data_IF_796024070987
#
_entry.id   IF_796024070987
#
_cell.length_a   1.000
_cell.length_b   1.000
_cell.length_c   1.000
_cell.angle_alpha   90.00
_cell.angle_beta   90.00
_cell.angle_gamma   90.00
#
_symmetry.space_group_name_H-M   'P 1'
#
loop_
_entity.id
_entity.type
_entity.pdbx_description
1 polymer ?
#
# COMPACT_ATOMS: atom_id res chain seq x y z
N UNK A 1 34.50 4.35 22.90
CA UNK A 1 33.79 4.52 21.95
C UNK A 1 33.91 4.04 20.48
N UNK A 2 33.06 3.52 19.10
CA UNK A 2 33.55 3.09 18.45
C UNK A 2 33.30 4.33 17.06
N UNK A 3 33.95 4.43 16.04
CA UNK A 3 34.19 5.85 15.15
C UNK A 3 32.22 5.49 14.60
N UNK A 4 31.91 6.66 14.01
CA UNK A 4 30.96 6.41 13.40
C UNK A 4 31.15 4.89 11.95
N UNK A 5 30.08 4.59 11.34
CA UNK A 5 29.78 3.47 10.63
C UNK A 5 30.53 2.33 11.34
N UNK A 6 30.87 2.30 12.55
CA UNK A 6 31.29 0.92 13.40
C UNK A 6 30.27 0.78 14.33
N UNK A 7 29.82 -0.54 14.94
CA UNK A 7 29.02 -1.04 16.02
C UNK A 7 30.36 -1.90 17.14
N UNK A 8 30.01 -1.97 18.69
CA UNK A 8 31.00 -2.69 19.25
C UNK A 8 30.38 -3.80 19.47
N UNK A 9 31.11 -5.00 19.39
CA UNK A 9 30.55 -6.45 19.11
C UNK A 9 30.77 -7.26 20.40
N UNK A 10 31.30 -6.33 21.12
CA UNK A 10 31.54 -7.23 23.03
C UNK A 10 33.75 -7.45 22.55
N UNK A 11 34.41 -7.50 21.31
CA UNK A 11 35.49 -7.50 21.84
C UNK A 11 35.74 -5.83 21.00
N UNK A 12 35.60 -5.72 19.65
CA UNK A 12 36.10 -5.22 18.95
C UNK A 12 35.19 -4.02 17.62
N UNK A 13 35.33 -3.09 17.13
CA UNK A 13 34.45 -2.13 16.42
C UNK A 13 34.46 -2.87 15.24
N UNK A 14 33.70 -3.32 14.81
CA UNK A 14 33.55 -3.69 13.39
C UNK A 14 32.51 -3.03 12.20
N UNK A 15 32.64 -3.07 11.54
CA UNK A 15 32.20 -2.24 10.37
C UNK A 15 30.42 -2.34 9.80
N UNK A 16 29.58 -1.63 10.14
CA UNK A 16 28.29 -1.58 9.85
C UNK A 16 27.74 -2.15 8.51
N UNK A 17 26.81 -2.35 7.99
CA UNK A 17 26.43 -2.73 7.06
C UNK A 17 26.17 -2.12 6.15
N UNK A 18 26.80 -1.91 4.70
CA UNK A 18 27.26 -0.89 3.70
C UNK A 18 25.60 0.30 3.75
N UNK A 19 24.67 0.18 3.55
CA UNK A 19 23.28 0.38 3.64
C UNK A 19 23.08 1.20 4.95
N UNK A 20 24.35 1.20 5.93
CA UNK A 20 23.83 1.67 7.30
C UNK A 20 25.11 3.05 7.45
N UNK A 21 24.87 4.68 7.68
CA UNK A 21 25.79 5.14 7.91
C UNK A 21 26.22 5.18 9.38
N UNK A 22 25.23 4.45 10.42
CA UNK A 22 25.42 4.29 11.80
C UNK A 22 24.81 2.93 12.30
N UNK A 23 25.10 2.15 13.30
CA UNK A 23 24.25 0.88 13.21
C UNK A 23 24.22 0.48 14.63
N UNK A 24 23.35 -0.62 15.50
CA UNK A 24 23.92 -0.56 16.66
C UNK A 24 24.15 -2.61 16.65
N UNK A 25 24.22 -2.78 15.32
CA UNK A 25 24.12 -4.47 15.01
C UNK A 25 24.97 -4.44 14.14
N UNK A 26 25.52 -5.80 13.41
CA UNK A 26 26.37 -6.04 12.19
C UNK A 26 24.85 -6.14 10.86
N UNK A 27 23.77 -6.67 11.52
CA UNK A 27 22.62 -6.71 10.22
C UNK A 27 22.18 -5.44 9.39
N UNK A 28 21.85 -5.62 8.59
CA UNK A 28 20.91 -4.78 7.78
C UNK A 28 19.68 -3.79 8.16
N UNK A 29 19.29 -4.78 9.22
CA UNK A 29 18.36 -4.73 10.13
C UNK A 29 18.33 -3.69 11.00
N UNK A 30 19.39 -3.42 11.62
CA UNK A 30 20.45 -3.05 13.03
C UNK A 30 20.60 -1.64 12.61
N UNK A 31 20.15 -0.97 11.45
CA UNK A 31 20.48 0.50 10.69
C UNK A 31 19.81 1.67 11.85
N UNK A 32 20.86 2.65 12.66
CA UNK A 32 20.40 3.66 13.20
C UNK A 32 19.90 4.76 12.50
N UNK A 33 20.75 5.00 10.70
CA UNK A 33 20.90 5.87 10.28
C UNK A 33 20.94 5.48 8.90
N UNK A 34 21.05 5.67 7.57
CA UNK A 34 21.13 5.20 6.27
C UNK A 34 21.97 6.14 5.40
N UNK A 35 22.81 5.53 4.71
CA UNK A 35 23.33 6.56 3.77
C UNK A 35 22.62 7.19 2.56
N UNK A 36 23.38 8.42 1.82
CA UNK A 36 22.29 9.18 1.34
C UNK A 36 21.35 8.54 -0.10
N UNK A 37 21.96 7.75 0.19
CA UNK A 37 21.43 6.39 -1.27
C UNK A 37 20.11 5.53 -1.10
N UNK A 38 19.65 5.43 0.21
CA UNK A 38 18.71 4.42 1.08
C UNK A 38 18.14 5.22 1.66
N UNK A 39 16.91 4.44 1.77
CA UNK A 39 15.57 5.09 2.48
C UNK A 39 15.49 4.01 3.98
N UNK A 40 15.15 4.76 4.95
CA UNK A 40 14.85 4.26 6.48
C UNK A 40 13.51 3.31 6.45
N UNK A 41 13.06 2.18 6.35
CA UNK A 41 12.27 1.50 6.70
C UNK A 41 12.41 0.71 7.78
N UNK A 42 11.95 0.66 9.25
CA UNK A 42 11.73 0.27 10.20
C UNK A 42 13.16 -0.44 10.93
N UNK A 43 13.73 0.32 11.01
CA UNK A 43 15.68 0.07 11.18
C UNK A 43 16.31 -0.90 10.43
N UNK A 44 15.92 -0.83 8.74
CA UNK A 44 15.97 -1.14 7.67
C UNK A 44 16.59 -0.35 6.64
N UNK A 45 17.76 0.10 6.16
CA UNK A 45 18.15 0.88 5.05
C UNK A 45 17.62 0.00 3.33
N UNK A 46 16.98 0.96 2.77
CA UNK A 46 16.24 0.25 1.56
C UNK A 46 16.31 1.21 0.52
N UNK A 47 17.08 0.58 -0.81
CA UNK A 47 16.97 1.44 -1.90
C UNK A 47 15.97 1.93 -2.61
N UNK A 48 14.78 1.29 -2.04
CA UNK A 48 13.48 1.45 -2.51
C UNK A 48 12.19 0.98 -1.41
N UNK A 49 11.48 1.85 -1.42
CA UNK A 49 10.40 1.60 -0.68
C UNK A 49 9.50 0.46 -1.02
N UNK A 50 9.18 -0.39 -0.40
CA UNK A 50 8.48 -1.63 -0.60
C UNK A 50 6.68 -1.63 -1.06
N UNK A 51 5.95 -2.34 -1.52
CA UNK A 51 4.44 -1.84 -1.60
C UNK A 51 3.87 -1.97 -0.42
N UNK A 52 2.83 -0.71 -0.33
CA UNK A 52 2.38 -0.97 1.37
C UNK A 52 3.35 0.29 1.64
N UNK A 53 4.42 0.96 1.23
CA UNK A 53 4.56 2.15 1.89
C UNK A 53 5.32 2.73 0.69
N UNK A 54 5.18 4.72 1.27
CA UNK A 54 5.96 5.25 0.23
C UNK A 54 7.13 6.48 0.68
N UNK A 55 7.49 6.98 0.04
CA UNK A 55 8.71 7.83 0.36
C UNK A 55 8.17 9.01 1.14
N UNK A 56 8.43 9.36 2.26
CA UNK A 56 8.45 10.69 2.96
C UNK A 56 9.00 11.41 2.49
N UNK A 57 9.14 12.98 1.64
CA UNK A 57 10.33 13.62 1.52
C UNK A 57 10.05 14.71 2.71
N UNK A 58 8.90 14.56 4.05
CA UNK A 58 9.87 15.13 5.08
C UNK A 58 10.94 14.57 5.80
N UNK A 59 11.94 15.57 5.67
CA UNK A 59 13.11 15.47 6.16
C UNK A 59 12.88 15.70 7.86
N UNK A 60 11.95 15.05 8.49
CA UNK A 60 11.50 15.23 10.21
C UNK A 60 12.66 14.73 11.04
N UNK A 61 13.63 13.57 10.55
CA UNK A 61 14.91 13.51 11.34
C UNK A 61 16.23 13.33 10.29
N UNK A 62 16.22 14.26 9.36
CA UNK A 62 17.57 14.58 8.46
C UNK A 62 17.73 13.44 7.07
N UNK A 63 16.83 12.49 7.35
CA UNK A 63 16.86 11.42 6.50
C UNK A 63 15.95 10.89 6.04
N UNK A 64 15.79 10.72 4.35
CA UNK A 64 14.85 10.33 3.56
C UNK A 64 13.70 8.76 4.39
N UNK A 65 12.60 8.67 4.60
CA UNK A 65 11.91 7.94 5.67
C UNK A 65 10.90 7.09 4.32
N UNK A 66 10.34 5.44 4.20
CA UNK A 66 9.39 4.84 4.22
C UNK A 66 8.13 4.88 5.10
N UNK A 67 7.20 5.60 4.82
CA UNK A 67 6.01 5.81 5.23
C UNK A 67 5.37 4.42 5.25
N UNK A 68 4.72 3.80 6.04
CA UNK A 68 3.54 2.73 5.62
C UNK A 68 2.41 3.58 4.98
N UNK A 69 1.48 2.84 4.22
CA UNK A 69 0.53 3.77 3.71
C UNK A 69 -0.87 3.14 4.73
N UNK A 70 -1.98 4.04 4.59
CA UNK A 70 -3.24 3.62 4.70
C UNK A 70 -3.17 2.55 4.39
N UNK A 71 -4.49 1.98 6.04
CA UNK A 71 -4.72 0.65 5.26
C UNK A 71 -5.87 0.43 4.57
N UNK A 72 -6.34 1.20 4.23
CA UNK A 72 -6.92 1.33 3.16
C UNK A 72 -6.89 0.67 1.44
N UNK A 73 -5.37 1.35 1.71
CA UNK A 73 -4.32 1.31 -0.02
C UNK A 73 -3.63 -0.05 0.15
N UNK A 74 -3.70 -0.79 -0.79
CA UNK A 74 -2.49 -1.62 -1.06
C UNK A 74 -1.19 -1.18 -1.41
N UNK A 75 -1.10 0.23 -2.18
CA UNK A 75 -0.06 1.15 -2.47
C UNK A 75 -0.40 2.41 -2.47
N UNK A 76 0.36 3.44 -1.88
CA UNK A 76 0.10 4.85 -2.45
C UNK A 76 1.31 5.64 -2.94
N UNK A 77 0.86 6.94 -2.79
CA UNK A 77 2.06 7.92 -3.23
C UNK A 77 1.87 9.08 -2.24
N UNK A 78 1.42 8.84 -1.21
CA UNK A 78 1.52 9.72 0.15
C UNK A 78 0.40 9.65 1.16
N UNK A 79 0.48 10.06 2.27
CA UNK A 79 -0.43 9.93 3.74
C UNK A 79 -1.77 9.82 3.44
N UNK A 80 -2.43 9.02 4.18
CA UNK A 80 -4.02 9.06 3.71
C UNK A 80 -4.79 8.15 3.10
N UNK A 81 -6.14 8.15 3.31
CA UNK A 81 -6.66 6.82 2.03
C UNK A 81 -7.15 7.72 0.60
N UNK A 82 -6.80 8.95 0.46
CA UNK A 82 -6.56 9.52 -0.85
C UNK A 82 -5.89 9.54 -1.18
N UNK A 83 -4.48 8.93 -0.98
CA UNK A 83 -3.24 9.06 -1.52
C UNK A 83 -3.09 7.50 -2.56
N UNK A 84 -4.04 6.52 -2.34
CA UNK A 84 -3.97 5.17 -3.16
C UNK A 84 -3.35 5.48 -4.63
N UNK A 85 -2.32 4.23 -4.64
CA UNK A 85 -1.72 4.35 -6.36
C UNK A 85 -2.40 2.81 -6.74
N UNK A 86 -2.76 1.71 -5.30
CA UNK A 86 -3.42 0.27 -6.00
C UNK A 86 -4.23 -0.07 -4.66
N UNK A 87 -5.25 -0.58 -5.01
CA UNK A 87 -5.98 -1.18 -3.75
C UNK A 87 -5.83 -2.78 -3.55
N UNK A 88 -6.45 -3.40 -2.43
CA UNK A 88 -6.37 -4.99 -1.83
C UNK A 88 -7.01 -5.31 -2.86
N UNK A 89 -7.35 -6.53 -3.02
CA UNK A 89 -8.47 -7.37 -3.40
C UNK A 89 -9.97 -6.96 -3.42
N UNK A 90 -10.91 -6.86 -4.30
CA UNK A 90 -12.20 -6.69 -3.96
C UNK A 90 -12.10 -4.83 -4.10
N UNK A 91 -11.47 -4.36 -4.39
CA UNK A 91 -11.83 -2.55 -4.37
C UNK A 91 -11.31 -1.94 -5.16
N UNK A 92 -11.80 -1.10 -6.24
CA UNK A 92 -11.08 -0.44 -7.49
C UNK A 92 -11.04 1.07 -6.78
N UNK A 93 -10.07 1.48 -7.42
CA UNK A 93 -9.31 3.00 -8.00
C UNK A 93 -10.05 3.75 -8.20
N UNK A 94 -10.43 4.79 -7.52
CA UNK A 94 -11.44 6.25 -7.93
C UNK A 94 -11.04 7.35 -7.05
N UNK A 95 -10.01 8.02 -7.94
CA UNK A 95 -9.44 9.48 -7.70
C UNK A 95 -8.80 9.40 -6.45
N UNK A 96 -7.87 8.45 -5.99
CA UNK A 96 -7.01 8.29 -4.99
C UNK A 96 -7.44 7.37 -4.00
N UNK A 97 -8.45 6.82 -4.04
CA UNK A 97 -9.50 6.14 -3.03
C UNK A 97 -9.81 4.72 -3.51
N UNK A 98 -9.70 3.83 -2.47
CA UNK A 98 -9.88 2.65 -2.81
C UNK A 98 -11.18 1.96 -2.24
N UNK A 99 -12.43 2.23 -3.37
CA UNK A 99 -14.06 2.02 -2.89
C UNK A 99 -13.99 0.53 -3.33
N UNK A 100 -15.07 -0.15 -2.41
CA UNK A 100 -15.68 -1.56 -2.38
C UNK A 100 -15.79 -1.53 -4.61
N UNK A 101 -15.12 -2.41 -4.76
CA UNK A 101 -15.44 -2.88 -6.23
C UNK A 101 -16.37 -3.59 -5.96
N UNK A 102 -18.13 -3.55 -6.09
CA UNK A 102 -19.07 -4.00 -6.37
C UNK A 102 -18.88 -4.85 -7.82
N UNK A 103 -17.97 -5.93 -7.60
CA UNK A 103 -17.64 -6.64 -8.98
C UNK A 103 -18.81 -7.46 -9.75
N UNK A 104 -19.59 -6.67 -10.24
CA UNK A 104 -20.77 -7.39 -11.18
C UNK A 104 -20.06 -8.19 -12.42
N UNK A 105 -20.33 -9.19 -12.11
CA UNK A 105 -19.79 -10.45 -13.39
C UNK A 105 -21.15 -10.46 -13.91
N UNK A 106 -21.14 -10.35 -15.17
CA UNK A 106 -22.15 -11.39 -15.98
C UNK A 106 -22.23 -12.31 -15.98
N UNK A 107 -23.45 -12.81 -15.99
CA UNK A 107 -23.21 -14.34 -15.95
C UNK A 107 -23.34 -15.05 -16.97
N UNK A 108 -22.24 -15.49 -17.18
CA UNK A 108 -21.91 -16.68 -18.31
C UNK A 108 -22.19 -18.30 -17.94
N UNK A 109 -22.67 -18.17 -19.38
CA UNK A 109 -23.73 -19.90 -18.70
C UNK A 109 -23.13 -21.16 -18.08
N UNK A 110 -21.88 -20.54 -17.18
CA UNK A 110 -21.14 -21.77 -16.79
C UNK A 110 -21.46 -21.25 -14.92
N UNK A 111 -22.14 -20.09 -14.70
CA UNK A 111 -21.76 -19.73 -13.27
C UNK A 111 -23.38 -19.63 -12.28
N UNK A 112 -24.11 -20.25 -13.09
CA UNK A 112 -25.94 -20.60 -12.53
C UNK A 112 -26.21 -20.65 -10.98
N UNK A 113 -24.69 -21.18 -9.98
CA UNK A 113 -25.78 -21.84 -8.45
C UNK A 113 -25.39 -20.45 -7.86
N UNK A 114 -24.36 -19.56 -8.33
CA UNK A 114 -24.29 -17.73 -6.97
C UNK A 114 -25.14 -17.25 -7.78
N UNK A 115 -26.52 -16.86 -8.44
CA UNK A 115 -27.27 -16.25 -8.40
C UNK A 115 -26.72 -14.68 -8.48
N UNK A 116 -26.39 -14.36 -9.54
CA UNK A 116 -27.05 -13.26 -10.79
C UNK A 116 -27.44 -11.74 -10.09
N UNK A 117 -26.53 -11.21 -9.02
CA UNK A 117 -26.39 -9.99 -8.49
C UNK A 117 -27.03 -9.03 -9.60
N UNK A 118 -26.03 -9.02 -10.74
CA UNK A 118 -26.53 -7.69 -11.74
C UNK A 118 -27.99 -8.08 -12.38
N UNK A 119 -28.49 -9.16 -12.56
CA UNK A 119 -29.66 -9.60 -13.36
C UNK A 119 -30.75 -9.98 -12.10
N UNK A 120 -30.72 -9.99 -11.29
CA UNK A 120 -31.25 -9.42 -10.48
C UNK A 120 -31.72 -8.25 -9.69
N UNK A 121 -31.04 -6.96 -9.87
CA UNK A 121 -30.77 -5.65 -9.91
C UNK A 121 -31.73 -5.48 -11.00
N UNK A 122 -31.59 -5.65 -12.44
CA UNK A 122 -31.57 -5.31 -13.87
C UNK A 122 -33.43 -5.64 -13.69
N UNK A 123 -33.71 -7.12 -13.36
CA UNK A 123 -35.22 -7.95 -13.42
C UNK A 123 -36.41 -6.84 -12.54
N UNK A 124 -35.36 -6.10 -11.64
CA UNK A 124 -36.17 -6.10 -10.57
C UNK A 124 -36.39 -4.10 -10.55
N UNK A 125 -35.35 -3.59 -11.86
CA UNK A 125 -35.34 -2.38 -12.05
C UNK A 125 -34.68 -1.81 -10.18
N UNK A 126 -33.70 -2.29 -9.84
CA UNK A 126 -33.76 -2.35 -8.55
C UNK A 126 -32.47 -0.78 -8.72
N UNK A 127 -31.52 -0.53 -9.14
CA UNK A 127 -30.57 0.51 -9.95
C UNK A 127 -31.63 2.02 -10.34
N UNK A 128 -32.91 1.60 -10.58
CA UNK A 128 -33.93 2.74 -10.58
C UNK A 128 -34.40 3.32 -9.43
N UNK A 129 -34.32 2.94 -8.19
CA UNK A 129 -34.85 3.37 -7.09
C UNK A 129 -33.34 3.74 -6.54
N UNK A 130 -34.01 5.07 -5.82
CA UNK A 130 -32.84 6.33 -5.02
C UNK A 130 -32.04 5.49 -4.00
N UNK A 131 -32.43 4.27 -3.14
CA UNK A 131 -31.95 3.69 -2.32
C UNK A 131 -30.69 3.07 -2.47
N UNK A 132 -31.07 2.15 -3.44
CA UNK A 132 -30.47 1.34 -4.06
C UNK A 132 -29.56 1.48 -5.39
N UNK A 133 -29.37 2.89 -5.32
CA UNK A 133 -28.43 3.12 -6.79
C UNK A 133 -27.33 2.96 -6.63
N UNK A 134 -26.92 2.92 -5.19
CA UNK A 134 -25.21 3.16 -4.77
C UNK A 134 -24.82 1.47 -5.23
N UNK A 135 -25.71 0.85 -4.82
CA UNK A 135 -25.54 -0.82 -4.63
C UNK A 135 -25.28 -0.83 -6.32
N UNK A 136 -25.59 -0.78 -7.24
CA UNK A 136 -25.40 -0.89 -8.74
C UNK A 136 -24.57 -0.85 -8.93
N UNK A 137 -23.55 -2.00 -9.84
CA UNK A 137 -22.18 -1.81 -11.11
C UNK A 137 -22.55 -1.16 -11.93
N UNK A 138 -21.77 0.05 -11.98
CA UNK A 138 -21.74 0.93 -13.80
C UNK A 138 -21.37 0.00 -14.69
N UNK A 139 -21.25 -1.59 -14.88
CA UNK A 139 -21.79 -2.55 -16.01
C UNK A 139 -22.74 -2.95 -16.42
N UNK A 140 -24.39 -2.79 -14.95
CA UNK A 140 -25.42 -3.21 -15.20
C UNK A 140 -26.46 -1.99 -15.78
N UNK A 141 -25.68 -1.14 -15.74
CA UNK A 141 -26.33 0.53 -16.11
C UNK A 141 -25.69 0.68 -17.98
N UNK A 142 -24.72 0.35 -18.26
CA UNK A 142 -23.65 0.46 -19.63
C UNK A 142 -24.60 -0.13 -20.65
N UNK A 143 -25.68 -0.41 -20.84
CA UNK A 143 -26.52 -1.26 -22.52
C UNK A 143 -27.49 -0.99 -22.39
N UNK A 144 -27.65 0.70 -22.79
CA UNK A 144 -28.66 0.51 -23.66
C UNK A 144 -27.84 1.16 -24.89
#
# INVERSE_FOLDING_TARGET
LCEAGKYYNGRDCEPCHHSCASCEGPGADACINCTEEYFMENGKCVATCRNGYYLDHSLENGYKTCKRCDVSCFGCSGPGERNCTSCPSGYILDTGLCVVGLICKDATEESWAEGGFCMLVKKNNLCQRKVLQQLCCRTCTLKG
#
